data_IF_799934460264
#
_entry.id   IF_799934460264
#
_cell.length_a   1.000
_cell.length_b   1.000
_cell.length_c   1.000
_cell.angle_alpha   90.00
_cell.angle_beta   90.00
_cell.angle_gamma   90.00
#
_symmetry.space_group_name_H-M   'P 1'
#
loop_
_entity.id
_entity.type
_entity.pdbx_description
1 polymer ?
#
# COMPACT_ATOMS: atom_id res chain seq x y z
N UNK A 1 -27.40 -2.39 -3.25
CA UNK A 1 -26.57 -1.99 -4.96
C UNK A 1 -25.84 -1.04 -5.03
N UNK A 2 -26.19 0.14 -4.00
CA UNK A 2 -25.49 1.56 -3.94
C UNK A 2 -24.94 1.32 -3.20
N UNK A 3 -24.27 0.37 -2.30
CA UNK A 3 -23.50 0.59 -1.32
C UNK A 3 -22.11 -0.34 -1.46
N UNK A 4 -22.09 -0.70 -2.61
CA UNK A 4 -20.57 -1.64 -3.09
C UNK A 4 -19.05 -1.18 -2.64
N UNK A 5 -19.04 0.33 -2.79
CA UNK A 5 -17.87 0.85 -2.42
C UNK A 5 -18.06 0.90 -1.48
N UNK A 6 -18.98 0.99 -0.61
CA UNK A 6 -19.35 0.68 0.91
C UNK A 6 -19.01 -0.58 1.56
N UNK A 7 -19.52 -1.71 1.03
CA UNK A 7 -19.35 -3.15 1.30
C UNK A 7 -17.67 -3.10 1.35
N UNK A 8 -17.21 -3.30 0.25
CA UNK A 8 -15.54 -3.13 -0.46
C UNK A 8 -14.46 -2.50 0.96
N UNK A 9 -15.02 -1.55 0.88
CA UNK A 9 -14.65 -0.92 2.58
C UNK A 9 -14.75 -1.36 3.97
N UNK A 10 -15.66 -2.09 3.66
CA UNK A 10 -16.54 -2.86 4.84
C UNK A 10 -15.89 -4.23 5.58
N UNK A 11 -15.28 -4.60 3.92
CA UNK A 11 -15.09 -6.15 4.04
C UNK A 11 -13.70 -6.36 4.77
N UNK A 12 -13.71 -7.59 5.25
CA UNK A 12 -12.38 -8.57 5.73
C UNK A 12 -11.74 -8.38 5.04
N UNK A 13 -10.11 -8.48 4.93
CA UNK A 13 -9.32 -9.10 4.32
C UNK A 13 -9.01 -10.45 3.45
N UNK A 14 -9.34 -11.58 4.58
CA UNK A 14 -10.47 -12.50 4.05
C UNK A 14 -11.47 -13.23 2.92
N UNK A 15 -12.16 -11.62 3.07
CA UNK A 15 -13.24 -11.77 2.02
C UNK A 15 -12.83 -11.15 1.22
N UNK A 16 -12.10 -10.34 1.12
CA UNK A 16 -11.15 -9.58 -0.12
C UNK A 16 -10.96 -10.27 -1.09
N UNK A 17 -9.91 -11.19 -0.73
CA UNK A 17 -8.97 -12.08 -0.96
C UNK A 17 -9.30 -13.69 -0.93
N UNK A 18 -10.42 -14.02 -0.66
CA UNK A 18 -11.53 -14.95 -0.68
C UNK A 18 -10.55 -16.23 -2.07
N UNK A 19 -10.72 -15.19 -3.16
CA UNK A 19 -10.49 -16.16 -4.15
C UNK A 19 -8.78 -16.31 -4.10
N UNK A 20 -7.91 -15.60 -4.10
CA UNK A 20 -6.44 -15.78 -4.04
C UNK A 20 -6.12 -16.91 -2.78
N UNK A 21 -6.80 -16.92 -1.78
CA UNK A 21 -6.37 -17.79 -0.51
C UNK A 21 -6.84 -19.42 -1.32
N UNK A 22 -8.04 -18.97 -1.86
CA UNK A 22 -8.79 -20.45 -2.06
C UNK A 22 -7.95 -21.13 -2.95
N UNK A 23 -6.71 -20.47 -4.35
CA UNK A 23 -6.33 -20.98 -5.20
C UNK A 23 -4.69 -21.11 -4.31
N UNK A 24 -4.41 -20.51 -3.44
CA UNK A 24 -3.18 -20.72 -2.72
C UNK A 24 -3.76 -22.72 -2.03
N UNK A 25 -4.59 -22.30 -1.99
CA UNK A 25 -4.99 -23.32 -0.44
C UNK A 25 -5.29 -24.61 -1.14
N UNK A 26 -5.99 -24.57 -2.62
CA UNK A 26 -6.29 -25.97 -3.62
C UNK A 26 -4.61 -26.44 -4.36
N UNK A 27 -3.92 -25.53 -4.52
CA UNK A 27 -2.38 -25.90 -4.74
C UNK A 27 -1.24 -26.66 -3.63
N UNK A 28 -2.26 -26.52 -2.61
CA UNK A 28 -1.43 -27.25 -1.53
C UNK A 28 -0.41 -26.76 -1.01
N UNK A 29 -0.46 -25.24 -1.26
CA UNK A 29 0.58 -23.84 -0.52
C UNK A 29 -0.02 -23.17 0.28
N UNK A 30 1.28 -23.04 0.86
CA UNK A 30 1.25 -22.07 2.28
C UNK A 30 1.01 -20.27 2.07
N UNK A 31 0.32 -20.24 2.60
CA UNK A 31 -0.35 -18.07 2.60
C UNK A 31 0.57 -17.77 2.89
N UNK A 32 1.32 -16.94 2.72
CA UNK A 32 2.45 -15.87 2.71
C UNK A 32 1.73 -14.09 2.13
N UNK A 33 1.95 -13.09 3.09
CA UNK A 33 1.62 -11.91 2.80
C UNK A 33 2.86 -11.20 2.43
N UNK A 34 2.85 -10.43 1.13
CA UNK A 34 3.37 -9.11 0.41
C UNK A 34 2.64 -8.01 0.28
N UNK A 35 2.87 -6.97 0.65
CA UNK A 35 2.26 -5.62 0.46
C UNK A 35 0.95 -5.73 1.05
N UNK A 36 0.26 -6.27 2.31
CA UNK A 36 -0.50 -6.60 2.81
C UNK A 36 -1.67 -7.48 2.23
N UNK A 37 -1.25 -7.99 1.17
CA UNK A 37 -1.64 -9.07 -0.21
C UNK A 37 -1.55 -10.45 0.59
N UNK A 38 -2.33 -11.57 0.10
CA UNK A 38 -2.09 -12.58 0.21
C UNK A 38 -1.44 -13.40 -0.91
N UNK A 39 -0.21 -13.82 -0.94
CA UNK A 39 0.86 -14.70 -1.70
C UNK A 39 1.31 -16.03 -1.30
N UNK A 40 1.55 -16.92 -2.49
CA UNK A 40 1.89 -18.44 -2.34
C UNK A 40 3.71 -17.94 -1.55
N UNK A 41 3.36 -19.28 -0.43
CA UNK A 41 4.85 -18.82 0.19
C UNK A 41 6.16 -19.55 -0.48
N UNK A 42 5.68 -19.92 -1.66
CA UNK A 42 7.15 -20.43 -2.61
C UNK A 42 7.35 -19.31 -3.33
N UNK A 43 6.57 -18.48 -3.47
CA UNK A 43 7.29 -17.17 -4.54
C UNK A 43 7.89 -16.27 -3.60
N UNK A 44 7.78 -16.37 -2.21
CA UNK A 44 8.38 -14.71 -1.42
C UNK A 44 9.66 -15.81 -0.48
N UNK A 45 10.44 -14.71 -0.20
CA UNK A 45 11.66 -14.70 0.85
C UNK A 45 10.48 -14.69 2.05
N UNK A 46 11.59 -15.40 3.38
CA UNK A 46 10.45 -15.06 4.73
C UNK A 46 10.75 -13.85 5.11
N UNK A 47 12.51 -13.17 4.79
CA UNK A 47 12.17 -11.63 4.93
C UNK A 47 11.53 -10.64 4.63
N UNK A 48 10.98 -11.75 3.13
CA UNK A 48 9.79 -10.32 2.54
C UNK A 48 8.42 -10.60 3.06
N UNK A 49 7.78 -11.57 3.35
CA UNK A 49 7.01 -11.85 4.36
C UNK A 49 6.38 -11.26 5.41
N UNK A 50 5.16 -10.88 5.51
CA UNK A 50 4.51 -9.87 6.31
C UNK A 50 4.06 -10.65 7.43
N UNK A 51 4.03 -11.98 7.77
CA UNK A 51 3.58 -12.75 8.66
C UNK A 51 4.95 -13.32 9.30
N UNK A 52 5.99 -13.40 8.68
CA UNK A 52 7.33 -13.82 9.30
C UNK A 52 7.87 -12.78 10.49
N UNK A 53 8.20 -13.48 11.69
CA UNK A 53 8.71 -12.31 12.61
C UNK A 53 10.06 -13.52 12.88
N UNK A 54 10.69 -12.53 13.24
CA UNK A 54 12.53 -12.69 13.42
C UNK A 54 12.28 -13.52 15.17
N UNK A 55 13.17 -14.83 15.12
CA UNK A 55 13.57 -15.28 16.18
C UNK A 55 12.33 -16.33 16.05
N UNK A 56 11.16 -16.33 15.63
CA UNK A 56 9.92 -17.49 15.51
C UNK A 56 9.44 -17.46 14.50
N UNK A 57 10.09 -17.07 12.96
CA UNK A 57 9.95 -17.57 12.00
C UNK A 57 8.16 -17.14 11.47
N UNK A 58 7.94 -18.12 10.80
CA UNK A 58 6.74 -17.98 10.38
C UNK A 58 5.30 -17.70 11.10
N UNK A 59 4.57 -16.88 11.64
CA UNK A 59 3.07 -16.60 12.53
C UNK A 59 2.13 -16.38 12.01
N UNK A 60 1.54 -17.80 12.36
CA UNK A 60 -0.12 -17.97 12.45
C UNK A 60 -0.60 -17.13 12.43
N UNK A 61 -0.60 -16.32 13.78
CA UNK A 61 -1.45 -15.30 14.38
C UNK A 61 -1.20 -14.34 14.01
N UNK A 62 0.04 -13.96 12.92
CA UNK A 62 0.10 -13.02 12.24
C UNK A 62 -1.05 -12.94 11.44
N UNK A 63 -0.99 -14.05 10.63
CA UNK A 63 -1.69 -14.76 9.17
C UNK A 63 -3.30 -14.23 9.68
N UNK A 64 -3.88 -14.93 10.55
CA UNK A 64 -4.72 -14.69 11.06
C UNK A 64 -5.53 -13.52 11.72
N UNK A 65 -4.41 -12.44 12.02
CA UNK A 65 -4.82 -11.00 12.59
C UNK A 65 -5.27 -10.30 11.03
N UNK A 66 -4.17 -10.12 10.24
CA UNK A 66 -4.48 -10.20 8.96
C UNK A 66 -5.72 -10.27 8.18
N UNK A 67 -5.69 -11.85 8.48
CA UNK A 67 -7.28 -12.18 7.64
C UNK A 67 -8.57 -11.32 8.04
N UNK A 68 -8.57 -11.54 9.25
CA UNK A 68 -9.33 -10.47 10.31
C UNK A 68 -9.37 -9.37 10.65
N UNK A 69 -8.63 -8.49 9.62
CA UNK A 69 -8.65 -7.09 9.54
C UNK A 69 -9.34 -6.85 8.84
N UNK A 70 -9.52 -5.23 8.89
CA UNK A 70 -10.70 -4.47 7.63
C UNK A 70 -9.75 -4.30 6.64
N UNK A 71 -10.26 -4.79 5.22
CA UNK A 71 -9.53 -4.45 4.18
C UNK A 71 -9.47 -2.77 3.99
N UNK A 72 -8.48 -2.06 3.56
CA UNK A 72 -7.94 -1.08 3.40
C UNK A 72 -7.59 -0.82 1.95
N UNK A 73 -8.60 -0.39 1.09
CA UNK A 73 -7.89 0.32 -0.32
C UNK A 73 -6.43 1.47 -0.70
N UNK A 74 -5.78 0.10 -1.31
CA UNK A 74 -4.06 1.32 -1.46
C UNK A 74 -4.55 3.03 -1.73
N UNK A 75 -4.47 3.74 -1.37
CA UNK A 75 -4.22 5.34 -2.06
C UNK A 75 -3.38 5.36 -3.16
N UNK A 76 -2.07 4.24 -3.44
CA UNK A 76 -1.80 4.63 -4.40
C UNK A 76 -2.03 3.11 -5.65
N UNK A 77 -1.55 3.63 -6.58
CA UNK A 77 -2.04 2.43 -7.17
C UNK A 77 -0.58 1.89 -7.79
N UNK A 78 0.10 0.43 -8.36
CA UNK A 78 1.07 0.15 -8.54
C UNK A 78 2.07 0.91 -9.22
N UNK A 79 1.71 1.99 -10.37
CA UNK A 79 2.81 2.68 -11.25
C UNK A 79 3.13 4.20 -10.34
N UNK A 80 1.83 4.62 -9.65
CA UNK A 80 2.21 5.18 -8.81
C UNK A 80 3.44 5.14 -7.88
N UNK A 81 3.40 4.20 -7.15
CA UNK A 81 4.32 3.84 -5.68
C UNK A 81 5.39 3.11 -6.32
N UNK A 82 5.54 3.01 -7.41
CA UNK A 82 7.08 2.41 -7.97
C UNK A 82 7.52 3.93 -8.74
N UNK A 83 6.86 4.70 -9.20
CA UNK A 83 7.02 5.64 -9.30
C UNK A 83 7.79 6.62 -8.64
N UNK A 84 7.04 7.46 -7.18
CA UNK A 84 7.39 7.72 -6.33
C UNK A 84 8.38 6.95 -5.13
N UNK A 85 8.41 5.65 -5.21
CA UNK A 85 9.23 5.30 -4.30
C UNK A 85 11.15 5.33 -5.49
N UNK A 86 11.12 5.15 -6.38
CA UNK A 86 12.24 5.45 -7.47
C UNK A 86 12.49 6.91 -6.58
N UNK A 87 11.82 7.77 -7.15
CA UNK A 87 12.10 9.22 -6.77
C UNK A 87 12.32 9.64 -5.53
N UNK A 88 12.20 8.99 -4.33
CA UNK A 88 12.67 9.54 -3.03
C UNK A 88 13.72 8.65 -2.33
N UNK A 89 13.83 6.81 -3.10
CA UNK A 89 15.03 6.09 -2.80
C UNK A 89 16.23 7.25 -2.63
N UNK A 90 16.91 7.94 -2.98
CA UNK A 90 18.18 8.27 -2.59
C UNK A 90 17.73 9.05 -0.85
N UNK A 91 16.70 9.54 -0.89
CA UNK A 91 16.51 10.49 0.31
C UNK A 91 15.20 10.06 1.00
N UNK A 92 15.31 8.67 1.27
CA UNK A 92 14.38 8.29 1.77
C UNK A 92 14.08 8.46 3.50
N UNK A 93 15.34 8.81 4.02
CA UNK A 93 15.40 8.46 5.20
C UNK A 93 14.77 10.21 5.61
N UNK A 94 15.11 11.20 5.47
CA UNK A 94 14.94 12.27 5.35
C UNK A 94 13.29 12.78 4.77
N UNK A 95 12.75 12.31 3.87
CA UNK A 95 11.20 12.39 3.66
C UNK A 95 10.52 12.64 4.56
N UNK A 96 9.97 13.46 4.98
CA UNK A 96 8.51 13.89 6.25
C UNK A 96 7.39 13.70 6.21
N UNK A 97 6.77 13.81 4.93
CA UNK A 97 5.67 13.65 3.96
C UNK A 97 5.42 13.80 2.41
N UNK A 98 4.22 13.20 1.85
CA UNK A 98 4.17 13.27 0.44
C UNK A 98 2.11 14.01 0.68
N UNK A 99 2.30 15.08 -0.48
CA UNK A 99 0.98 15.98 -0.19
C UNK A 99 0.65 15.89 -1.91
N UNK A 100 -0.58 15.76 -2.40
CA UNK A 100 -1.13 16.49 -3.63
C UNK A 100 -1.77 17.71 -3.32
N UNK A 101 -1.43 18.67 -4.09
CA UNK A 101 -1.63 20.17 -3.87
C UNK A 101 -2.35 20.59 -5.55
N UNK A 102 -3.05 21.20 -5.48
CA UNK A 102 -3.89 22.27 -6.43
C UNK A 102 -4.14 23.82 -6.28
N UNK A 103 -3.24 24.47 -6.81
CA UNK A 103 -3.34 25.68 -7.17
C UNK A 103 -3.28 26.33 -8.61
N UNK A 104 -4.46 25.63 -9.18
CA UNK A 104 -4.56 25.71 -10.38
C UNK A 104 -4.41 24.59 -11.53
N UNK A 105 -3.12 23.86 -10.93
CA UNK A 105 -3.02 22.70 -11.63
C UNK A 105 -2.33 21.88 -10.02
N UNK A 106 -2.56 20.87 -10.87
CA UNK A 106 -2.39 19.71 -9.24
C UNK A 106 -0.72 19.51 -9.65
N UNK A 107 0.25 19.28 -8.59
CA UNK A 107 1.20 18.76 -8.21
C UNK A 107 1.13 17.64 -7.05
N UNK A 108 1.97 16.96 -7.04
CA UNK A 108 2.79 16.38 -5.91
C UNK A 108 3.70 16.97 -5.30
N UNK A 109 3.46 17.40 -3.84
CA UNK A 109 4.67 17.86 -3.31
C UNK A 109 5.17 16.79 -2.03
N UNK A 110 6.71 16.71 -2.12
CA UNK A 110 7.55 16.26 -1.34
C UNK A 110 8.31 16.91 -0.20
N UNK A 111 8.04 16.29 0.84
CA UNK A 111 8.56 17.29 1.80
C UNK A 111 9.96 16.57 2.58
N UNK A 112 10.64 17.33 3.08
CA UNK A 112 11.68 17.14 3.65
C UNK A 112 12.45 17.38 4.48
N UNK A 113 13.35 16.87 5.84
CA UNK A 113 13.53 17.20 6.82
C UNK A 113 14.31 19.28 6.41
N UNK A 114 13.58 19.43 7.71
CA UNK A 114 14.53 21.39 7.38
C UNK A 114 13.85 22.22 6.55
N UNK A 115 12.47 21.82 6.48
CA UNK A 115 11.30 22.67 5.47
C UNK A 115 11.97 22.75 4.60
N UNK A 116 12.44 21.63 3.58
CA UNK A 116 13.04 21.79 2.59
C UNK A 116 11.74 21.04 1.55
N UNK A 117 11.52 20.83 0.62
CA UNK A 117 10.57 20.32 -0.64
C UNK A 117 10.67 20.45 -1.80
N UNK A 118 10.09 19.22 -2.71
CA UNK A 118 10.14 19.64 -3.98
C UNK A 118 8.97 19.26 -4.93
N UNK A 119 8.64 19.89 -5.99
CA UNK A 119 7.84 19.22 -6.66
C UNK A 119 7.85 18.36 -7.71
N UNK A 120 7.09 17.32 -8.13
CA UNK A 120 6.59 16.38 -8.85
C UNK A 120 5.89 16.75 -10.35
N UNK A 121 6.16 16.96 -11.82
CA UNK A 121 4.79 17.50 -12.31
C UNK A 121 3.65 16.15 -12.52
N UNK A 122 2.61 17.05 -12.93
CA UNK A 122 1.67 15.96 -13.60
C UNK A 122 1.54 16.15 -15.09
N UNK A 123 0.96 14.51 -15.94
CA UNK A 123 1.09 14.94 -17.21
C UNK A 123 -0.10 15.35 -17.31
N UNK A 124 -1.20 15.29 -16.66
CA UNK A 124 -2.97 15.88 -16.89
C UNK A 124 -3.42 15.77 -15.87
N UNK A 125 -4.36 16.62 -15.24
CA UNK A 125 -5.23 17.10 -14.01
C UNK A 125 -5.85 15.87 -13.83
N UNK A 126 -6.18 15.44 -13.16
CA UNK A 126 -6.84 14.20 -12.35
C UNK A 126 -6.67 12.68 -13.09
N UNK A 127 -5.57 12.28 -13.78
CA UNK A 127 -5.05 11.45 -14.25
C UNK A 127 -4.22 10.71 -13.43
N UNK A 128 -3.59 11.28 -12.48
CA UNK A 128 -2.79 10.29 -11.31
C UNK A 128 -3.12 10.69 -10.10
N UNK A 129 -3.31 10.21 -9.06
CA UNK A 129 -3.17 10.08 -7.69
C UNK A 129 -4.23 10.61 -6.99
N UNK A 130 -5.43 9.55 -7.95
CA UNK A 130 -6.94 9.65 -7.56
C UNK A 130 -7.31 9.85 -6.53
N UNK A 131 -6.94 8.76 -5.18
CA UNK A 131 -7.27 8.36 -4.41
C UNK A 131 -6.63 9.41 -3.10
N UNK A 132 -5.21 10.15 -3.55
CA UNK A 132 -5.05 11.14 -2.48
C UNK A 132 -6.04 12.02 -2.40
N UNK A 133 -6.42 12.41 -0.97
CA UNK A 133 -6.85 13.82 -0.56
C UNK A 133 -6.01 15.08 -1.04
N UNK A 134 -6.64 15.94 -1.74
CA UNK A 134 -5.97 17.00 -2.06
C UNK A 134 -5.45 18.22 -0.73
N UNK A 135 -4.20 18.66 -0.67
CA UNK A 135 -4.01 19.17 0.81
C UNK A 135 -3.74 18.49 2.15
N UNK A 136 -3.84 17.17 1.72
CA UNK A 136 -3.70 16.43 2.98
C UNK A 136 -2.32 15.59 3.08
N UNK A 137 -1.21 16.17 3.97
CA UNK A 137 0.05 15.27 3.89
C UNK A 137 -0.10 14.20 4.55
N UNK A 138 0.76 12.99 3.77
CA UNK A 138 0.27 11.58 3.86
C UNK A 138 2.43 11.22 4.58
N UNK A 139 2.33 10.23 5.14
CA UNK A 139 3.56 9.49 5.92
C UNK A 139 3.62 8.43 4.54
N UNK A 140 4.76 8.55 4.55
CA UNK A 140 4.90 7.10 3.59
C UNK A 140 4.49 6.06 3.72
N UNK A 141 4.34 5.90 4.92
CA UNK A 141 3.61 4.25 5.53
C UNK A 141 2.19 4.39 4.89
N UNK A 142 1.29 5.42 5.38
CA UNK A 142 0.34 5.96 4.47
C UNK A 142 -0.02 5.35 3.54
N UNK A 143 0.96 5.75 2.55
CA UNK A 143 1.01 5.22 1.02
C UNK A 143 1.46 3.92 0.31
N UNK A 144 1.98 3.35 1.49
CA UNK A 144 2.48 1.93 1.38
C UNK A 144 4.18 1.83 0.94
N UNK A 145 4.48 3.12 1.12
CA UNK A 145 6.27 3.60 0.67
C UNK A 145 6.58 3.04 1.75
#
# INVERSE_FOLDING_TARGET
>A
IHNRGARVIDMLNKEKYAKEIAEIAVNNETIALKDNKPISCMKIKCDDCGKYVLDYGCSMKKLTEWANSKYKEPILDEVEKEYLSAVIKPFRDKVTGILKGDNGSEFIRISVENDGAFRLPYFKKGSMYKNMKTNKKYKLEELGL
#
